data_IF_200391687634
#
_entry.id   IF_200391687634
#
_cell.length_a   1.000
_cell.length_b   1.000
_cell.length_c   1.000
_cell.angle_alpha   90.00
_cell.angle_beta   90.00
_cell.angle_gamma   90.00
#
_symmetry.space_group_name_H-M   'P 1'
#
loop_
_entity.id
_entity.type
_entity.pdbx_description
1 polymer ?
#
# COMPACT_ATOMS: atom_id res chain seq x y z
N UNK A 1 23.47 73.49 -3.55
CA UNK A 1 22.01 73.09 -3.37
C UNK A 1 22.01 72.71 -2.17
N UNK A 2 21.46 72.98 -0.99
CA UNK A 2 20.94 72.36 0.59
C UNK A 2 20.09 71.68 0.61
N UNK A 3 19.46 71.14 1.24
CA UNK A 3 18.25 70.72 1.47
C UNK A 3 18.51 69.77 2.84
N UNK A 4 17.87 70.19 3.68
CA UNK A 4 18.15 69.91 5.49
C UNK A 4 17.39 68.68 5.78
N UNK A 5 18.15 67.92 6.80
CA UNK A 5 17.26 66.52 7.59
C UNK A 5 16.72 67.26 8.70
N UNK A 6 15.62 66.89 8.55
CA UNK A 6 14.56 67.44 9.86
C UNK A 6 14.42 65.98 10.91
N UNK A 7 14.99 65.66 12.31
CA UNK A 7 14.86 64.34 13.00
C UNK A 7 13.05 64.43 13.60
N UNK A 8 12.71 63.23 13.37
CA UNK A 8 10.93 63.38 14.23
C UNK A 8 11.79 62.26 15.16
N UNK A 9 11.11 62.84 16.72
CA UNK A 9 11.10 62.77 17.79
C UNK A 9 10.54 61.37 18.59
N UNK A 10 10.89 60.13 18.85
CA UNK A 10 9.92 58.94 18.89
C UNK A 10 9.38 59.64 20.83
N UNK A 11 8.11 59.18 21.22
CA UNK A 11 7.38 59.35 22.42
C UNK A 11 8.03 58.37 23.45
N UNK A 12 8.21 58.17 24.59
CA UNK A 12 8.34 57.53 25.51
C UNK A 12 7.03 57.18 26.05
N UNK A 13 6.39 55.93 26.06
CA UNK A 13 5.08 55.80 27.09
C UNK A 13 5.28 54.94 28.25
N UNK A 14 5.11 55.68 29.40
CA UNK A 14 4.87 55.76 30.88
C UNK A 14 4.02 54.06 30.99
N UNK A 15 4.48 53.48 31.77
CA UNK A 15 3.42 52.18 32.38
C UNK A 15 3.26 52.85 33.72
N UNK A 16 1.99 52.23 34.55
CA UNK A 16 1.50 53.34 35.89
C UNK A 16 1.71 52.09 36.41
N UNK A 17 2.41 52.75 37.70
CA UNK A 17 2.35 52.15 38.80
C UNK A 17 1.69 51.06 39.76
N UNK A 18 1.05 49.62 40.15
CA UNK A 18 -0.57 49.49 40.35
C UNK A 18 -0.04 49.70 42.34
N UNK A 19 -1.11 50.53 42.49
CA UNK A 19 -1.41 50.85 43.93
C UNK A 19 -2.23 49.40 44.76
N UNK A 20 -1.32 49.29 45.66
CA UNK A 20 -1.75 48.49 46.99
C UNK A 20 -3.49 48.53 47.51
N UNK A 21 -4.51 47.98 47.49
CA UNK A 21 -5.20 48.07 48.68
C UNK A 21 -6.09 46.38 48.65
N UNK A 22 -5.60 46.06 50.17
CA UNK A 22 -6.51 45.35 51.20
C UNK A 22 -7.17 44.26 50.96
N UNK A 23 -6.52 43.03 51.78
CA UNK A 23 -7.35 41.90 51.60
C UNK A 23 -8.70 41.77 52.09
N UNK A 24 -9.65 40.84 51.06
CA UNK A 24 -10.80 40.51 51.90
C UNK A 24 -10.91 38.53 51.21
N UNK A 25 -10.50 37.91 52.10
CA UNK A 25 -10.24 36.38 52.22
C UNK A 25 -11.94 36.04 52.22
N UNK A 26 -11.55 35.66 50.66
CA UNK A 26 -13.18 34.61 50.73
C UNK A 26 -12.78 33.34 49.71
N UNK A 27 -12.95 32.02 50.97
CA UNK A 27 -13.15 30.77 51.15
C UNK A 27 -14.26 30.51 49.93
N UNK A 28 -13.59 30.35 48.72
CA UNK A 28 -14.21 30.04 47.49
C UNK A 28 -14.49 28.21 47.51
N UNK A 29 -14.75 27.10 48.05
CA UNK A 29 -14.64 26.08 47.87
C UNK A 29 -14.77 25.46 46.27
N UNK A 30 -13.88 24.74 45.86
CA UNK A 30 -13.95 24.52 44.06
C UNK A 30 -14.26 23.20 43.99
N UNK A 31 -15.16 23.07 44.04
CA UNK A 31 -15.95 22.07 43.50
C UNK A 31 -15.19 21.94 41.77
N UNK A 32 -14.06 20.98 41.96
CA UNK A 32 -12.94 20.04 40.93
C UNK A 32 -14.74 19.23 40.44
N UNK A 33 -14.80 19.58 39.21
CA UNK A 33 -15.79 18.86 37.93
C UNK A 33 -14.96 17.84 37.44
N UNK A 34 -13.82 16.55 38.04
CA UNK A 34 -13.19 15.82 37.12
C UNK A 34 -14.18 14.93 35.96
N UNK A 35 -14.15 16.41 34.86
CA UNK A 35 -14.98 15.11 33.80
C UNK A 35 -13.76 14.30 33.03
N UNK A 36 -14.54 12.94 33.68
CA UNK A 36 -13.81 12.27 32.94
C UNK A 36 -14.56 11.86 31.62
N UNK A 37 -13.59 12.20 30.49
CA UNK A 37 -13.34 12.02 28.98
C UNK A 37 -13.16 10.40 28.87
N UNK A 38 -14.34 9.75 28.67
CA UNK A 38 -13.71 8.39 28.62
C UNK A 38 -13.95 8.25 26.73
N UNK A 39 -12.75 8.55 26.19
CA UNK A 39 -12.49 8.67 24.74
C UNK A 39 -13.02 7.11 24.94
N UNK A 40 -14.19 6.04 24.16
CA UNK A 40 -14.52 4.92 23.46
C UNK A 40 -13.64 4.81 22.32
N UNK A 41 -12.65 4.04 22.69
CA UNK A 41 -11.97 3.36 21.44
C UNK A 41 -12.57 2.46 21.03
N UNK A 42 -13.64 2.85 19.83
CA UNK A 42 -14.07 1.81 18.88
C UNK A 42 -13.39 0.45 18.66
N UNK A 43 -12.96 -0.01 19.45
CA UNK A 43 -12.27 -1.32 18.64
C UNK A 43 -13.18 -2.02 17.88
N UNK A 44 -12.66 -1.79 16.65
CA UNK A 44 -13.06 -2.34 15.37
C UNK A 44 -12.92 -3.93 16.42
N UNK A 45 -14.19 -4.32 16.17
CA UNK A 45 -14.45 -5.94 16.31
C UNK A 45 -13.32 -6.80 15.36
N UNK A 46 -12.31 -7.70 15.49
CA UNK A 46 -12.15 -8.42 14.99
C UNK A 46 -13.29 -9.06 14.45
N UNK A 47 -13.83 -9.92 13.11
CA UNK A 47 -14.31 -10.63 12.99
C UNK A 47 -14.18 -12.14 13.77
N UNK A 48 -15.29 -12.39 14.16
CA UNK A 48 -15.03 -13.96 14.90
C UNK A 48 -15.34 -15.00 13.70
N UNK A 49 -13.83 -15.45 13.14
CA UNK A 49 -14.13 -16.11 11.83
C UNK A 49 -12.58 -17.00 11.69
N UNK A 50 -12.60 -17.93 10.86
CA UNK A 50 -11.23 -17.81 10.01
C UNK A 50 -10.28 -16.69 9.48
N UNK A 51 -9.22 -16.51 10.24
CA UNK A 51 -8.34 -15.61 10.12
C UNK A 51 -7.94 -15.27 8.45
N UNK A 52 -8.14 -16.39 7.46
CA UNK A 52 -7.81 -16.64 6.38
C UNK A 52 -8.72 -16.86 5.61
N UNK A 53 -9.80 -16.52 5.76
CA UNK A 53 -11.30 -16.54 5.16
C UNK A 53 -11.60 -15.41 3.89
N UNK A 54 -11.81 -16.06 2.62
CA UNK A 54 -11.48 -15.34 1.46
C UNK A 54 -12.76 -15.10 1.04
N UNK A 55 -14.12 -14.92 1.75
CA UNK A 55 -15.38 -13.88 1.78
C UNK A 55 -14.77 -12.74 1.44
N UNK A 56 -15.55 -12.39 0.70
CA UNK A 56 -15.97 -10.89 -0.03
C UNK A 56 -16.31 -10.13 1.55
N UNK A 57 -15.25 -8.72 1.47
CA UNK A 57 -15.83 -8.50 2.44
C UNK A 57 -15.87 -6.38 2.24
N UNK A 58 -16.78 -5.61 2.70
CA UNK A 58 -16.99 -4.47 2.60
C UNK A 58 -16.04 -3.45 2.97
N UNK A 59 -15.53 -2.73 2.48
CA UNK A 59 -14.46 -1.52 3.30
C UNK A 59 -14.49 -0.31 3.22
N UNK A 60 -15.04 -0.05 2.21
CA UNK A 60 -16.32 1.23 2.21
C UNK A 60 -17.39 1.31 0.96
N UNK A 61 -18.14 2.23 0.99
CA UNK A 61 -18.86 2.32 0.44
C UNK A 61 -18.62 2.31 -1.24
N UNK A 62 -19.31 0.88 -1.72
CA UNK A 62 -18.66 0.44 -3.62
C UNK A 62 -17.28 -0.06 -3.33
N UNK A 63 -16.69 -0.36 -2.43
CA UNK A 63 -15.79 -0.54 -2.34
C UNK A 63 -15.47 -2.24 -1.22
N UNK A 64 -15.15 -2.91 -1.40
CA UNK A 64 -15.17 -4.61 -1.12
C UNK A 64 -13.60 -5.18 -1.83
N UNK A 65 -13.55 -6.09 -0.97
CA UNK A 65 -12.51 -6.88 -0.91
C UNK A 65 -12.63 -8.63 -1.12
N UNK A 66 -11.85 -9.13 -1.91
CA UNK A 66 -12.14 -10.50 -1.46
C UNK A 66 -10.14 -10.91 -1.13
N UNK A 67 -10.14 -11.43 0.37
CA UNK A 67 -9.06 -11.52 0.81
C UNK A 67 -7.88 -12.68 0.03
N UNK A 68 -6.56 -12.46 -0.18
CA UNK A 68 -5.76 -13.17 -0.19
C UNK A 68 -4.25 -13.28 0.74
N UNK A 69 -4.13 -14.48 0.73
CA UNK A 69 -2.95 -14.25 2.11
C UNK A 69 -1.66 -15.17 1.34
N UNK A 70 -1.80 -15.60 0.80
CA UNK A 70 -0.78 -16.53 -0.30
C UNK A 70 -0.65 -16.80 -1.81
N UNK A 71 0.16 -16.60 -2.47
CA UNK A 71 0.11 -17.01 -3.74
C UNK A 71 -0.43 -18.61 -4.41
N UNK A 72 -0.10 -19.46 -3.81
CA UNK A 72 -0.03 -21.04 -3.96
C UNK A 72 -1.64 -21.61 -3.90
N UNK A 73 -2.31 -20.83 -2.37
CA UNK A 73 -3.37 -21.32 -2.01
C UNK A 73 -5.08 -20.51 -2.41
N UNK A 74 -4.76 -18.95 -1.78
CA UNK A 74 -5.67 -18.36 -2.07
C UNK A 74 -5.65 -17.64 -3.37
N UNK A 75 -4.18 -16.94 -3.73
CA UNK A 75 -3.99 -16.13 -4.49
C UNK A 75 -3.88 -14.43 -3.95
N UNK A 76 -3.54 -13.27 -4.42
CA UNK A 76 -3.66 -12.18 -3.63
C UNK A 76 -4.61 -11.70 -3.76
N UNK A 77 -4.40 -11.01 -2.70
CA UNK A 77 -6.01 -9.75 -2.62
C UNK A 77 -6.87 -9.47 -4.04
N UNK A 78 -8.26 -9.21 -4.25
CA UNK A 78 -9.02 -8.65 -5.30
C UNK A 78 -9.60 -7.86 -4.60
N UNK A 79 -9.60 -6.08 -5.20
CA UNK A 79 -10.49 -5.25 -4.76
C UNK A 79 -11.47 -5.19 -6.08
N UNK A 80 -12.22 -4.66 -5.45
CA UNK A 80 -13.63 -4.96 -6.15
C UNK A 80 -14.18 -3.40 -5.98
N UNK A 81 -14.22 -2.21 -6.97
CA UNK A 81 -15.00 -1.17 -7.10
C UNK A 81 -16.30 -1.25 -7.82
N UNK A 82 -17.63 -1.08 -7.02
CA UNK A 82 -18.66 -1.32 -7.25
C UNK A 82 -19.14 0.24 -8.18
N UNK A 83 -19.92 0.05 -9.41
CA UNK A 83 -20.48 1.64 -9.85
C UNK A 83 -21.68 1.55 -10.24
N UNK A 84 -22.82 2.34 -10.24
CA UNK A 84 -24.18 2.39 -11.09
C UNK A 84 -24.07 1.75 -12.57
N UNK A 85 -22.76 1.10 -13.21
CA UNK A 85 -22.68 1.23 -14.29
C UNK A 85 -21.81 -0.26 -14.86
N UNK A 86 -20.55 -0.83 -13.13
CA UNK A 86 -20.73 -2.35 -13.63
C UNK A 86 -19.36 -2.12 -12.10
N UNK A 87 -18.83 -3.02 -12.28
CA UNK A 87 -18.18 -3.14 -11.45
C UNK A 87 -16.19 -3.01 -12.21
N UNK A 88 -15.20 -2.69 -11.53
CA UNK A 88 -13.74 -2.67 -11.50
C UNK A 88 -13.40 -3.43 -10.60
N UNK A 89 -12.19 -5.09 -11.03
CA UNK A 89 -11.82 -5.32 -10.28
C UNK A 89 -10.18 -5.06 -10.51
N UNK A 90 -9.69 -5.32 -9.23
CA UNK A 90 -8.24 -5.24 -9.20
C UNK A 90 -7.63 -6.64 -9.14
N UNK A 91 -6.90 -7.18 -10.31
CA UNK A 91 -6.27 -8.79 -9.96
C UNK A 91 -7.62 -9.59 -10.07
N UNK A 92 -7.53 -10.86 -10.64
CA UNK A 92 -7.92 -11.77 -10.86
C UNK A 92 -7.37 -13.36 -10.30
N UNK A 93 -6.38 -13.73 -9.04
CA UNK A 93 -5.79 -14.96 -8.94
C UNK A 93 -5.45 -15.49 -9.55
N UNK A 94 -4.97 -17.06 -9.26
CA UNK A 94 -5.02 -18.41 -10.23
C UNK A 94 -5.98 -19.37 -10.19
N UNK A 95 -6.41 -19.96 -11.21
CA UNK A 95 -7.49 -21.09 -11.28
C UNK A 95 -6.95 -22.13 -10.18
N UNK A 96 -8.12 -22.56 -9.30
CA UNK A 96 -9.43 -22.35 -9.06
C UNK A 96 -9.87 -21.03 -8.27
N UNK A 97 -9.61 -20.23 -7.69
CA UNK A 97 -9.76 -19.26 -7.03
C UNK A 97 -10.21 -18.24 -8.02
N UNK A 98 -9.65 -17.89 -8.97
CA UNK A 98 -10.33 -16.99 -9.86
C UNK A 98 -11.85 -17.06 -10.45
N UNK A 99 -11.60 -18.66 -10.75
CA UNK A 99 -13.73 -19.09 -10.94
C UNK A 99 -14.85 -18.69 -10.29
N UNK A 100 -14.36 -18.55 -8.52
CA UNK A 100 -15.31 -17.54 -7.76
C UNK A 100 -15.58 -16.37 -7.70
N UNK A 101 -14.51 -15.68 -8.84
CA UNK A 101 -14.52 -13.86 -8.63
C UNK A 101 -15.75 -13.41 -8.77
N UNK A 102 -16.05 -13.97 -9.77
CA UNK A 102 -17.54 -13.18 -10.78
C UNK A 102 -18.79 -13.67 -9.60
N UNK A 103 -19.01 -14.60 -9.39
CA UNK A 103 -19.79 -15.32 -8.01
C UNK A 103 -19.78 -14.21 -7.01
N UNK A 104 -18.74 -14.17 -5.95
CA UNK A 104 -18.65 -13.58 -5.23
C UNK A 104 -18.57 -12.04 -5.39
N UNK A 105 -18.27 -11.21 -6.78
CA UNK A 105 -18.72 -9.99 -7.20
C UNK A 105 -20.06 -9.43 -7.39
N UNK A 106 -21.09 -10.98 -7.61
CA UNK A 106 -22.70 -10.95 -8.09
C UNK A 106 -23.50 -11.29 -6.65
N UNK A 107 -22.75 -11.27 -5.57
CA UNK A 107 -23.32 -11.15 -4.18
C UNK A 107 -23.33 -9.41 -3.53
N UNK A 108 -22.99 -8.85 -4.42
CA UNK A 108 -22.30 -7.54 -4.04
C UNK A 108 -22.47 -6.85 -4.81
N UNK A 109 -23.26 -6.74 -6.13
CA UNK A 109 -23.95 -5.92 -7.12
C UNK A 109 -24.58 -6.61 -8.28
N UNK A 110 -25.50 -6.84 -8.53
CA UNK A 110 -25.90 -7.36 -9.95
C UNK A 110 -25.43 -6.81 -11.06
N UNK A 111 -24.50 -5.88 -11.11
CA UNK A 111 -23.63 -4.77 -11.92
C UNK A 111 -22.71 -6.06 -12.53
N UNK A 112 -21.85 -5.92 -14.23
CA UNK A 112 -21.32 -6.75 -15.02
C UNK A 112 -19.67 -6.68 -14.29
N UNK A 113 -19.12 -7.12 -14.39
CA UNK A 113 -17.47 -6.74 -14.01
C UNK A 113 -17.06 -5.98 -15.77
N UNK A 114 -16.86 -5.00 -15.60
CA UNK A 114 -16.46 -4.45 -17.24
C UNK A 114 -14.86 -4.18 -17.51
N UNK A 115 -13.87 -3.88 -15.91
CA UNK A 115 -12.72 -3.73 -15.79
C UNK A 115 -11.47 -4.73 -15.23
N UNK A 116 -10.57 -5.13 -15.38
CA UNK A 116 -9.98 -5.71 -14.62
C UNK A 116 -8.38 -4.95 -14.66
N UNK A 117 -8.25 -3.86 -13.56
CA UNK A 117 -6.90 -3.64 -13.00
C UNK A 117 -5.68 -4.48 -12.49
N UNK A 118 -4.71 -4.86 -13.68
CA UNK A 118 -3.86 -5.86 -13.09
C UNK A 118 -2.67 -5.30 -12.81
N UNK A 119 -2.25 -5.31 -11.38
CA UNK A 119 -1.27 -4.70 -10.21
C UNK A 119 0.33 -5.15 -11.33
N UNK A 120 0.43 -6.36 -11.41
CA UNK A 120 1.63 -6.68 -11.65
C UNK A 120 1.83 -8.09 -12.45
N UNK A 121 2.74 -9.16 -13.28
CA UNK A 121 2.90 -10.24 -13.71
C UNK A 121 2.90 -11.44 -13.29
N UNK A 122 2.40 -11.93 -11.84
CA UNK A 122 2.29 -12.98 -11.78
C UNK A 122 0.97 -13.61 -11.56
N UNK A 123 1.42 -15.23 -12.12
CA UNK A 123 0.26 -15.58 -12.35
C UNK A 123 -1.15 -15.52 -10.47
N UNK A 124 -0.84 -15.48 -9.58
CA UNK A 124 -1.17 -15.33 -8.99
C UNK A 124 -1.96 -14.06 -8.58
N UNK A 125 -2.22 -13.12 -9.41
CA UNK A 125 -2.61 -12.09 -9.60
C UNK A 125 -3.22 -11.64 -10.97
N UNK A 126 -2.71 -12.72 -11.90
CA UNK A 126 -3.61 -12.57 -13.51
C UNK A 126 -3.48 -14.19 -13.72
N UNK A 127 -3.56 -14.82 -13.01
CA UNK A 127 -4.17 -16.37 -14.18
C UNK A 127 -5.37 -16.62 -14.35
N UNK A 128 -6.31 -15.55 -13.59
CA UNK A 128 -7.74 -15.34 -13.65
C UNK A 128 -7.89 -14.72 -15.13
N UNK A 129 -7.05 -13.40 -15.94
CA UNK A 129 -7.18 -13.59 -17.83
C UNK A 129 -7.97 -14.00 -18.37
N UNK A 130 -7.84 -15.37 -18.51
CA UNK A 130 -8.45 -16.31 -19.62
C UNK A 130 -10.04 -16.25 -19.11
N UNK A 131 -10.50 -16.14 -17.98
CA UNK A 131 -12.37 -15.82 -17.53
C UNK A 131 -12.50 -14.66 -17.80
N UNK A 132 -12.07 -13.62 -17.72
CA UNK A 132 -12.11 -12.22 -18.21
C UNK A 132 -11.86 -11.43 -19.37
N UNK A 133 -10.98 -11.91 -20.09
CA UNK A 133 -10.80 -11.11 -21.72
C UNK A 133 -11.54 -11.24 -22.22
N UNK A 134 -12.85 -12.12 -21.97
CA UNK A 134 -14.05 -12.29 -23.35
C UNK A 134 -14.90 -11.03 -22.47
N UNK A 135 -15.40 -10.66 -21.34
CA UNK A 135 -16.89 -10.02 -21.20
C UNK A 135 -16.14 -8.91 -20.59
N UNK A 136 -15.26 -8.53 -20.13
CA UNK A 136 -14.45 -7.40 -19.52
C UNK A 136 -12.63 -6.48 -19.94
N UNK A 137 -12.63 -5.71 -20.03
CA UNK A 137 -11.36 -4.74 -20.38
C UNK A 137 -10.38 -5.18 -19.86
N UNK A 138 -9.38 -6.22 -19.61
CA UNK A 138 -7.83 -6.19 -18.56
C UNK A 138 -6.98 -4.83 -19.27
N UNK A 139 -6.28 -4.29 -18.29
CA UNK A 139 -5.44 -2.98 -18.24
C UNK A 139 -4.37 -2.91 -17.25
N UNK A 140 -3.21 -3.02 -18.37
CA UNK A 140 -2.20 -3.44 -17.04
C UNK A 140 -0.57 -2.44 -17.51
N UNK A 141 0.15 -2.73 -16.46
CA UNK A 141 1.26 -1.63 -17.16
C UNK A 141 2.12 -2.44 -18.49
N UNK A 142 2.28 -1.44 -19.69
CA UNK A 142 3.27 -2.79 -20.54
C UNK A 142 4.51 -3.32 -19.84
N UNK A 143 4.64 -3.38 -19.16
CA UNK A 143 5.85 -4.29 -18.44
C UNK A 143 5.42 -5.57 -17.82
N UNK A 144 4.24 -5.16 -17.69
CA UNK A 144 3.15 -6.43 -16.64
C UNK A 144 2.92 -7.42 -18.02
N UNK A 145 2.63 -6.57 -18.89
CA UNK A 145 2.00 -7.42 -19.92
C UNK A 145 3.52 -8.12 -20.84
N UNK A 146 4.55 -7.66 -20.62
CA UNK A 146 5.76 -8.35 -21.49
C UNK A 146 6.00 -9.38 -20.49
N UNK A 147 6.49 -9.13 -19.40
CA UNK A 147 6.48 -10.46 -18.00
C UNK A 147 5.75 -11.26 -18.50
N UNK A 148 4.03 -11.04 -18.62
CA UNK A 148 3.53 -12.05 -18.80
C UNK A 148 3.86 -13.35 -20.03
N UNK A 149 4.03 -12.28 -21.03
CA UNK A 149 4.07 -12.96 -22.45
C UNK A 149 5.63 -13.87 -22.20
N UNK A 150 6.81 -12.81 -21.07
CA UNK A 150 7.86 -14.06 -21.42
C UNK A 150 7.45 -15.19 -20.47
N UNK A 151 6.95 -15.11 -19.63
CA UNK A 151 6.51 -16.29 -18.59
C UNK A 151 5.15 -16.94 -19.04
N UNK A 152 4.69 -16.73 -20.60
CA UNK A 152 3.90 -17.75 -21.18
C UNK A 152 2.73 -17.96 -20.27
N UNK A 153 2.12 -16.91 -20.13
CA UNK A 153 1.18 -16.61 -18.97
C UNK A 153 -0.03 -16.66 -19.92
N UNK A 154 -1.39 -16.88 -19.64
CA UNK A 154 -2.86 -17.12 -20.97
C UNK A 154 -3.01 -15.12 -20.44
N UNK A 155 -3.65 -15.21 -21.70
CA UNK A 155 -4.65 -14.16 -21.64
C UNK A 155 -4.00 -12.66 -21.50
N UNK A 156 -2.64 -12.34 -22.08
CA UNK A 156 -1.75 -10.74 -21.83
C UNK A 156 -2.82 -9.77 -22.15
N UNK A 157 -2.69 -8.93 -21.53
CA UNK A 157 -3.70 -7.65 -21.46
C UNK A 157 -3.56 -6.99 -22.91
N UNK A 158 -4.71 -6.64 -23.08
CA UNK A 158 -4.85 -6.25 -24.73
C UNK A 158 -4.39 -4.48 -24.59
N UNK A 159 -5.14 -3.99 -23.53
CA UNK A 159 -4.71 -2.88 -22.92
C UNK A 159 -3.54 -2.33 -22.44
N UNK A 160 -2.70 -1.50 -22.36
CA UNK A 160 -1.57 -1.09 -21.74
C UNK A 160 -1.20 0.27 -21.91
N UNK A 161 -0.80 0.64 -20.62
CA UNK A 161 -0.45 2.21 -19.95
C UNK A 161 0.87 2.01 -19.91
N UNK A 162 1.51 3.45 -19.74
CA UNK A 162 3.37 3.49 -19.69
C UNK A 162 3.49 4.42 -18.33
N UNK A 163 2.37 4.99 -17.95
CA UNK A 163 2.80 6.19 -16.82
C UNK A 163 1.75 5.86 -15.97
N UNK A 164 0.49 6.05 -16.39
CA UNK A 164 -0.81 6.38 -15.90
C UNK A 164 -2.20 5.81 -16.58
N UNK A 165 -3.18 5.16 -16.44
CA UNK A 165 -4.46 5.30 -17.21
C UNK A 165 -5.63 5.73 -15.63
N UNK A 166 -6.39 5.90 -16.75
CA UNK A 166 -8.13 6.01 -15.34
C UNK A 166 -8.96 5.44 -16.36
N UNK A 167 -9.55 4.85 -15.71
CA UNK A 167 -11.36 4.49 -15.88
C UNK A 167 -12.01 5.14 -15.33
N UNK A 168 -12.88 5.90 -16.05
CA UNK A 168 -14.16 6.64 -15.35
C UNK A 168 -15.50 5.52 -15.83
N UNK A 169 -16.06 4.97 -14.21
CA UNK A 169 -17.08 4.41 -14.67
C UNK A 169 -18.74 4.57 -13.90
N UNK A 170 -19.46 4.92 -14.06
CA UNK A 170 -20.87 5.24 -13.40
C UNK A 170 -20.42 6.71 -12.55
N UNK A 171 -19.67 7.59 -13.05
CA UNK A 171 -18.95 8.83 -12.69
C UNK A 171 -18.10 8.43 -11.43
N UNK A 172 -17.58 7.43 -11.36
CA UNK A 172 -16.51 7.26 -10.60
C UNK A 172 -15.18 7.18 -11.82
N UNK A 173 -14.28 7.34 -10.62
CA UNK A 173 -12.82 7.15 -11.30
C UNK A 173 -11.81 6.45 -10.52
N UNK A 174 -11.06 5.83 -11.13
CA UNK A 174 -10.09 4.41 -10.38
C UNK A 174 -8.73 4.56 -11.40
N UNK A 175 -8.19 4.67 -10.93
CA UNK A 175 -6.72 5.43 -11.55
C UNK A 175 -5.42 3.95 -11.28
N UNK A 176 -4.98 3.56 -12.63
CA UNK A 176 -3.82 2.88 -12.53
C UNK A 176 -2.39 3.35 -12.62
N UNK A 177 -1.64 3.50 -11.75
CA UNK A 177 -0.65 4.64 -11.52
C UNK A 177 0.89 3.62 -11.60
N UNK A 178 2.10 3.75 -12.72
CA UNK A 178 2.92 3.80 -12.34
C UNK A 178 3.85 4.35 -11.80
N UNK A 179 4.44 3.97 -10.80
CA UNK A 179 5.62 4.61 -9.66
C UNK A 179 6.72 4.58 -9.96
N UNK A 180 7.27 3.35 -10.38
CA UNK A 180 8.71 2.54 -10.60
C UNK A 180 8.51 1.38 -10.32
N UNK A 181 9.62 0.50 -10.54
CA UNK A 181 9.99 -0.54 -10.07
C UNK A 181 10.18 -0.63 -8.61
N UNK A 182 9.92 -1.95 -8.44
CA UNK A 182 10.09 -2.85 -6.75
C UNK A 182 9.79 -3.89 -6.71
N UNK A 183 8.82 -5.13 -6.80
CA UNK A 183 8.60 -6.09 -6.64
C UNK A 183 9.16 -6.92 -8.27
N UNK A 184 8.47 -5.99 -9.24
CA UNK A 184 8.86 -6.24 -10.39
C UNK A 184 8.86 -4.84 -10.83
N UNK A 185 9.33 -4.78 -12.85
CA UNK A 185 9.39 -3.65 -13.13
C UNK A 185 8.14 -3.29 -13.94
N UNK A 186 6.40 -3.80 -14.06
CA UNK A 186 5.29 -3.14 -13.85
C UNK A 186 4.26 -3.15 -13.24
N UNK A 187 4.83 -3.44 -11.69
CA UNK A 187 4.17 -2.77 -10.67
C UNK A 187 3.26 -1.48 -10.39
N UNK A 188 1.91 -1.89 -10.53
CA UNK A 188 1.11 -0.75 -10.82
C UNK A 188 0.17 -0.54 -9.41
N UNK A 189 0.17 0.80 -9.08
CA UNK A 189 -0.46 0.95 -7.76
C UNK A 189 -1.82 1.53 -8.50
N UNK A 190 -3.38 0.67 -7.65
CA UNK A 190 -4.55 1.06 -8.15
C UNK A 190 -5.00 2.07 -7.16
N UNK A 191 -5.31 3.10 -7.32
CA UNK A 191 -5.76 4.32 -6.63
C UNK A 191 -7.22 4.74 -6.88
N UNK A 192 -7.72 4.72 -5.52
CA UNK A 192 -9.78 4.84 -5.75
C UNK A 192 -9.45 6.66 -5.28
N UNK A 193 -9.59 7.60 -5.85
CA UNK A 193 -9.46 8.50 -5.35
C UNK A 193 -10.15 9.64 -4.44
N UNK A 194 -11.79 8.91 -4.49
CA UNK A 194 -12.87 9.14 -4.39
C UNK A 194 -12.84 9.03 -2.63
N UNK A 195 -12.40 7.57 -2.59
CA UNK A 195 -12.28 6.50 -1.30
C UNK A 195 -11.30 6.90 -0.13
N UNK A 196 -10.08 7.89 -0.89
CA UNK A 196 -8.72 7.51 -0.05
C UNK A 196 -8.20 6.30 0.32
N UNK A 197 -7.96 5.37 -0.66
CA UNK A 197 -7.69 4.08 -0.37
C UNK A 197 -6.96 3.65 -1.80
N UNK A 198 -5.94 2.86 -1.44
CA UNK A 198 -4.76 2.23 -3.10
C UNK A 198 -4.97 0.51 -2.78
N UNK A 199 -4.80 -0.11 -4.25
CA UNK A 199 -4.34 -1.04 -3.93
C UNK A 199 -3.13 -1.34 -4.40
N UNK A 200 -2.19 -1.50 -3.88
CA UNK A 200 -0.81 -1.81 -4.11
C UNK A 200 -0.14 -2.88 -4.47
N UNK A 201 -0.69 -3.98 -5.31
CA UNK A 201 -0.04 -5.56 -5.38
C UNK A 201 0.80 -5.36 -4.15
N UNK A 202 1.92 -6.46 -4.67
CA UNK A 202 2.97 -6.95 -4.30
C UNK A 202 4.40 -6.24 -3.73
N UNK A 203 3.74 -4.66 -4.05
CA UNK A 203 4.54 -3.83 -3.48
C UNK A 203 4.26 -3.24 -2.28
N UNK A 204 3.36 -3.97 -1.65
CA UNK A 204 3.16 -4.42 -0.31
C UNK A 204 3.12 -5.53 0.15
N UNK A 205 3.37 -6.32 1.22
CA UNK A 205 3.18 -7.63 1.35
C UNK A 205 2.94 -7.90 2.81
N UNK A 206 1.97 -8.40 3.87
CA UNK A 206 1.77 -7.93 5.05
C UNK A 206 1.15 -9.01 5.72
N UNK A 207 1.67 -9.46 7.07
CA UNK A 207 1.43 -10.61 7.93
C UNK A 207 1.32 -11.92 7.55
N UNK A 208 0.58 -13.23 7.48
CA UNK A 208 0.77 -14.51 7.89
C UNK A 208 0.15 -15.17 6.12
N UNK A 209 0.98 -16.11 6.03
CA UNK A 209 0.37 -17.17 4.69
C UNK A 209 -0.88 -18.06 5.59
N UNK A 210 -1.02 -18.90 5.15
CA UNK A 210 -2.70 -20.03 5.08
C UNK A 210 -1.56 -20.83 6.18
N UNK A 211 -0.38 -20.84 5.84
CA UNK A 211 0.90 -22.17 6.47
C UNK A 211 1.16 -21.65 8.37
N UNK A 212 0.88 -20.73 8.37
CA UNK A 212 1.46 -19.49 9.33
C UNK A 212 2.83 -18.94 9.28
N UNK A 213 3.80 -19.10 8.20
CA UNK A 213 4.76 -18.27 7.66
C UNK A 213 4.38 -16.89 7.68
N UNK A 214 5.87 -16.24 7.61
CA UNK A 214 5.56 -14.83 7.47
C UNK A 214 5.63 -14.26 6.02
N UNK A 215 4.78 -13.33 5.42
CA UNK A 215 4.91 -12.85 4.38
C UNK A 215 6.05 -11.90 4.16
N UNK A 216 6.88 -11.95 3.85
CA UNK A 216 8.32 -11.11 3.18
C UNK A 216 7.95 -10.39 1.61
N UNK A 217 8.79 -9.25 2.10
CA UNK A 217 9.16 -9.01 0.32
C UNK A 217 10.15 -9.48 -0.58
N UNK A 218 9.60 -10.18 -1.78
CA UNK A 218 10.21 -10.62 -3.04
C UNK A 218 10.48 -9.74 -3.62
N UNK A 219 11.89 -9.69 -4.38
CA UNK A 219 12.22 -9.09 -5.32
C UNK A 219 12.33 -10.31 -6.68
N UNK A 220 11.66 -10.10 -7.71
CA UNK A 220 11.54 -10.46 -8.89
C UNK A 220 12.84 -10.11 -9.80
N UNK A 221 13.48 -10.50 -9.63
CA UNK A 221 15.19 -10.33 -10.64
C UNK A 221 14.98 -10.32 -12.07
N UNK A 222 14.20 -11.67 -12.04
CA UNK A 222 13.72 -12.17 -13.61
C UNK A 222 13.00 -11.11 -13.91
N UNK A 223 11.43 -11.13 -13.50
CA UNK A 223 11.08 -9.75 -13.71
C UNK A 223 11.36 -8.50 -13.81
N UNK A 224 12.87 -8.18 -13.39
CA UNK A 224 13.34 -6.44 -13.49
C UNK A 224 12.69 -5.93 -11.63
N UNK A 225 12.44 -6.98 -11.10
CA UNK A 225 12.56 -5.91 -9.25
C UNK A 225 13.46 -5.47 -9.06
N UNK A 226 13.65 -4.83 -8.46
CA UNK A 226 14.52 -4.31 -7.65
C UNK A 226 14.29 -3.06 -6.54
N UNK A 227 15.62 -3.81 -5.36
CA UNK A 227 15.16 -3.28 -3.87
C UNK A 227 15.43 -1.82 -3.99
N UNK A 228 16.63 -1.40 -4.41
CA UNK A 228 17.30 0.19 -4.64
C UNK A 228 15.79 1.14 -4.58
N UNK A 229 15.29 0.31 -6.12
CA UNK A 229 14.49 1.55 -6.90
C UNK A 229 12.94 1.60 -5.91
N UNK A 230 13.04 0.23 -5.09
CA UNK A 230 11.43 0.18 -4.63
C UNK A 230 11.16 0.97 -3.72
N UNK A 231 12.14 1.73 -2.99
CA UNK A 231 11.93 2.30 -1.56
C UNK A 231 11.40 3.92 -2.47
N UNK A 232 12.23 3.97 -3.51
CA UNK A 232 11.49 5.43 -4.04
C UNK A 232 10.03 5.13 -5.13
N UNK A 233 9.64 4.41 -5.36
CA UNK A 233 8.58 4.17 -5.97
C UNK A 233 7.56 3.80 -4.68
N UNK A 234 7.77 3.95 -3.29
CA UNK A 234 7.14 3.47 -2.38
C UNK A 234 6.86 4.85 -1.64
N UNK A 235 7.94 5.61 -1.89
CA UNK A 235 7.70 7.27 -1.74
C UNK A 235 7.12 7.68 -2.63
N UNK A 236 7.21 7.16 -3.70
CA UNK A 236 5.54 8.19 -4.46
C UNK A 236 4.24 7.55 -4.12
N UNK A 237 4.32 6.37 -3.52
CA UNK A 237 3.04 6.01 -3.17
C UNK A 237 2.67 6.85 -1.78
N UNK A 238 3.15 6.90 -1.50
CA UNK A 238 2.95 7.65 0.09
C UNK A 238 3.04 9.50 -0.27
N UNK A 239 3.03 9.97 -1.66
CA UNK A 239 2.50 11.31 -1.48
C UNK A 239 0.92 11.25 -2.29
N UNK A 240 0.60 9.82 -2.81
CA UNK A 240 -1.03 9.84 -2.82
C UNK A 240 -1.84 10.36 -1.40
N UNK A 241 -3.28 10.93 -1.75
CA UNK A 241 -3.84 11.32 -0.86
C UNK A 241 -4.91 9.89 0.03
N UNK A 242 -3.94 8.70 1.08
CA UNK A 242 -4.79 7.74 0.92
C UNK A 242 -4.85 7.53 2.30
N UNK A 243 -5.78 7.28 3.32
CA UNK A 243 -5.85 6.30 4.98
C UNK A 243 -5.39 4.58 4.43
N UNK A 244 -6.07 4.08 3.61
CA UNK A 244 -6.32 2.70 3.48
C UNK A 244 -5.45 2.22 2.00
N UNK A 245 -4.72 0.98 2.49
CA UNK A 245 -4.24 0.29 1.55
C UNK A 245 -4.31 -1.20 1.75
N UNK A 246 -4.60 -2.17 0.24
CA UNK A 246 -4.90 -3.04 0.48
C UNK A 246 -3.61 -3.68 -0.61
N UNK A 247 -2.47 -4.48 0.34
CA UNK A 247 -1.55 -5.02 -0.20
C UNK A 247 -1.61 -6.23 -1.40
N UNK A 248 -0.46 -6.49 -1.87
CA UNK A 248 -1.07 -7.56 -2.42
C UNK A 248 -1.58 -9.06 -1.77
N UNK A 249 -0.68 -9.14 -0.69
CA UNK A 249 -1.24 -10.50 0.55
C UNK A 249 -1.26 -9.69 1.18
N UNK A 250 -2.33 -10.78 1.81
CA UNK A 250 -2.42 -9.76 3.89
C UNK A 250 -3.57 -9.33 4.06
N UNK A 251 -4.07 -8.43 5.40
CA UNK A 251 -4.50 -7.80 5.43
C UNK A 251 -4.75 -6.40 5.43
N UNK A 252 -5.98 -6.16 4.93
CA UNK A 252 -5.79 -4.39 4.54
C UNK A 252 -5.51 -3.56 5.76
N UNK A 253 -4.82 -2.44 5.29
CA UNK A 253 -3.73 -1.89 5.89
C UNK A 253 -4.23 -0.45 5.93
N UNK A 254 -3.37 0.27 6.85
CA UNK A 254 -3.26 1.37 6.97
C UNK A 254 -2.07 2.16 6.52
N UNK A 255 -1.98 3.85 6.10
CA UNK A 255 -0.86 4.69 5.37
C UNK A 255 0.50 4.61 6.44
N UNK A 256 0.17 4.30 7.42
CA UNK A 256 1.52 4.19 8.49
C UNK A 256 2.11 2.54 8.47
N UNK A 257 1.59 1.65 8.02
CA UNK A 257 1.89 0.70 7.70
C UNK A 257 2.82 0.36 6.58
N UNK A 258 2.18 1.30 5.41
CA UNK A 258 2.79 1.15 4.45
C UNK A 258 4.57 1.97 4.68
N UNK A 259 4.36 3.16 5.35
CA UNK A 259 5.37 3.94 6.00
C UNK A 259 6.43 2.97 6.42
N UNK A 260 5.98 1.76 7.22
CA UNK A 260 6.84 1.00 8.20
C UNK A 260 7.26 -0.08 7.34
N UNK A 261 6.83 -0.81 5.99
CA UNK A 261 7.37 -1.61 5.22
C UNK A 261 8.15 -0.94 4.25
N UNK A 262 8.13 0.87 4.21
CA UNK A 262 8.94 1.52 3.35
C UNK A 262 10.43 1.25 3.93
N UNK A 263 10.21 1.85 5.43
CA UNK A 263 11.10 1.69 6.34
C UNK A 263 12.31 0.65 6.72
N UNK A 264 11.44 -0.72 6.79
CA UNK A 264 11.96 -1.61 6.71
C UNK A 264 12.92 -2.27 5.46
N UNK A 265 12.39 -1.92 4.25
CA UNK A 265 13.02 -1.55 2.88
C UNK A 265 14.42 -1.46 2.97
N UNK A 266 14.16 -0.45 3.47
CA UNK A 266 15.28 1.37 3.30
C UNK A 266 16.44 0.22 4.56
N UNK A 267 15.97 -0.04 5.58
CA UNK A 267 17.00 -0.48 6.41
C UNK A 267 17.93 -2.20 6.21
N UNK A 268 16.58 -3.05 5.75
CA UNK A 268 17.41 -3.97 4.97
C UNK A 268 18.31 -3.51 3.79
N UNK A 269 18.29 -2.52 2.86
CA UNK A 269 19.29 -2.16 1.88
C UNK A 269 20.26 -1.40 2.25
N UNK A 270 20.25 -0.92 3.44
CA UNK A 270 21.27 0.08 4.35
C UNK A 270 22.28 -1.34 4.82
N UNK A 271 22.02 -2.57 5.73
CA UNK A 271 22.35 -3.31 6.29
C UNK A 271 22.60 -4.67 4.92
N UNK A 272 22.34 -4.55 3.45
CA UNK A 272 23.09 -5.40 2.37
C UNK A 272 23.97 -4.47 2.38
N UNK A 273 24.10 -3.05 2.23
CA UNK A 273 25.29 -2.48 2.00
C UNK A 273 26.04 -2.34 2.81
N UNK A 274 26.04 -2.41 4.11
CA UNK A 274 27.38 -2.60 4.99
C UNK A 274 27.89 -4.21 4.72
N UNK A 275 27.35 -4.85 4.75
CA UNK A 275 27.86 -6.14 4.42
C UNK A 275 28.65 -6.69 3.09
N UNK A 276 28.21 -5.74 2.31
CA UNK A 276 28.86 -6.07 1.20
C UNK A 276 29.92 -5.29 0.77
N UNK A 277 30.37 -3.78 1.70
CA UNK A 277 31.14 -2.98 2.04
C UNK A 277 32.30 -3.56 3.01
N UNK A 278 31.96 -4.88 3.61
CA UNK A 278 32.85 -5.45 4.80
C UNK A 278 33.21 -6.31 4.10
N UNK A 279 33.15 -6.96 2.54
CA UNK A 279 33.89 -7.58 1.68
C UNK A 279 33.41 -9.31 2.07
N UNK A 280 32.05 -9.63 2.00
CA UNK A 280 30.90 -10.50 2.30
C UNK A 280 31.00 -11.37 1.21
N UNK A 281 31.25 -12.60 1.09
CA UNK A 281 31.19 -13.68 -0.28
C UNK A 281 29.33 -13.48 -0.51
N UNK A 282 29.13 -13.72 -1.74
CA UNK A 282 27.99 -13.80 -1.96
C UNK A 282 27.43 -15.23 -1.17
N UNK A 283 27.82 -16.03 -1.18
CA UNK A 283 27.49 -17.51 -0.24
C UNK A 283 27.04 -17.60 0.95
N UNK A 284 28.35 -16.11 1.83
CA UNK A 284 27.81 -15.74 3.32
C UNK A 284 27.27 -14.44 3.17
N UNK A 285 26.29 -14.47 2.50
CA UNK A 285 25.75 -13.15 2.58
C UNK A 285 24.16 -12.99 3.28
N UNK A 286 23.67 -13.98 2.80
CA UNK A 286 22.39 -14.01 2.95
C UNK A 286 22.32 -14.37 5.35
N UNK A 287 23.40 -14.94 5.16
CA UNK A 287 24.18 -15.67 6.62
C UNK A 287 24.37 -14.62 7.70
N UNK A 288 24.45 -13.06 7.15
CA UNK A 288 25.22 -12.13 7.52
C UNK A 288 24.02 -10.82 7.77
N UNK A 289 23.16 -11.35 7.09
CA UNK A 289 21.97 -10.29 7.25
C UNK A 289 21.22 -10.56 8.34
N UNK A 290 20.83 -9.74 9.04
CA UNK A 290 20.15 -9.77 10.55
C UNK A 290 18.78 -9.02 9.31
N UNK A 291 17.31 -9.89 9.94
CA UNK A 291 16.40 -9.61 9.51
C UNK A 291 15.01 -9.60 10.58
N UNK A 292 15.44 -10.30 11.65
CA UNK A 292 13.94 -10.84 12.49
C UNK A 292 13.42 -9.42 13.00
N UNK A 293 14.17 -8.76 13.31
CA UNK A 293 13.97 -7.51 13.86
C UNK A 293 12.84 -6.24 13.02
N UNK A 294 13.29 -6.84 11.68
CA UNK A 294 12.22 -6.28 10.89
C UNK A 294 10.68 -6.72 10.35
N UNK A 295 10.68 -7.55 11.27
CA UNK A 295 9.55 -8.63 11.22
C UNK A 295 9.13 -9.73 9.80
N UNK A 296 10.95 -10.16 9.10
CA UNK A 296 11.02 -10.55 8.08
C UNK A 296 11.70 -11.98 7.90
N UNK A 297 12.08 -12.80 8.62
CA UNK A 297 11.97 -14.13 8.81
C UNK A 297 12.86 -14.75 7.68
N UNK A 298 13.55 -14.21 6.88
CA UNK A 298 14.08 -14.56 5.52
C UNK A 298 14.80 -15.45 5.75
N UNK A 299 15.34 -16.81 5.28
CA UNK A 299 15.90 -18.35 5.00
C UNK A 299 17.35 -17.27 4.04
N UNK A 300 18.50 -17.27 4.56
CA UNK A 300 19.57 -17.14 4.38
C UNK A 300 19.77 -17.48 2.12
N UNK A 301 19.55 -18.34 1.70
CA UNK A 301 19.76 -18.75 0.15
C UNK A 301 18.88 -17.44 0.06
N UNK A 302 17.50 -17.37 0.60
CA UNK A 302 16.42 -15.94 -0.29
C UNK A 302 16.77 -14.52 -0.36
N UNK A 303 18.10 -14.11 0.91
CA UNK A 303 18.83 -13.28 1.03
C UNK A 303 20.06 -13.34 0.00
N UNK A 304 20.53 -14.51 -0.73
CA UNK A 304 21.84 -14.25 -1.55
C UNK A 304 21.12 -14.10 -2.41
N UNK A 305 20.03 -14.21 -3.61
CA UNK A 305 19.37 -13.30 -4.42
C UNK A 305 19.60 -11.47 -4.57
N UNK A 306 19.59 -11.26 -3.26
CA UNK A 306 19.93 -9.92 -3.58
C UNK A 306 21.41 -9.45 -3.64
N UNK A 307 22.25 -10.42 -3.68
CA UNK A 307 23.56 -10.07 -3.96
C UNK A 307 23.88 -9.86 -5.75
N UNK A 308 23.11 -9.71 -6.23
CA UNK A 308 23.18 -9.41 -7.87
C UNK A 308 22.95 -8.05 -7.76
N UNK A 309 22.54 -7.55 -7.12
CA UNK A 309 22.10 -6.20 -7.06
C UNK A 309 22.94 -5.26 -6.48
N UNK A 310 23.74 -6.19 -5.60
CA UNK A 310 24.51 -4.97 -4.25
C UNK A 310 25.89 -5.38 -4.65
N UNK A 311 26.32 -6.69 -4.59
CA UNK A 311 27.87 -7.35 -5.13
C UNK A 311 28.51 -6.74 -5.88
N UNK A 312 28.58 -5.91 -6.73
CA UNK A 312 29.29 -5.45 -8.13
C UNK A 312 30.31 -4.89 -7.68
#
# INVERSE_FOLDING_TARGET
MTIATQGETTPKFQLPTPKRSHARLIVMLALTVTALVTIAFAGSQQPTGDPFSTEIRKLKDGLYVIPGYDGAVTGGNVAVRVTSEGAVIVDDRLPPSSAEIAGKVKSVTPQPIKYVLSTHGHGDHTGGHPEFIEVAEIIAHKNNRANMVRSKLAAPPRVVFSDQAAVFLGGIEVQAIYMGRGHTNGDAVIYFPDLRAVHTGDLVVWGKRTDGSTLTPFVDRASGGSLNDWITTLDGVLKLDFDMAIPGHGPVLTKDNVRTFRQNLFTLRQRIGEVVKAGAKKEEFGAKLKTDDLGWPFPPERLNELWDEFGK
#
